data_IF_695906638118
#
_entry.id   IF_695906638118
#
_cell.length_a   1.000
_cell.length_b   1.000
_cell.length_c   1.000
_cell.angle_alpha   90.00
_cell.angle_beta   90.00
_cell.angle_gamma   90.00
#
_symmetry.space_group_name_H-M   'P 1'
#
loop_
_entity.id
_entity.type
_entity.pdbx_description
1 polymer ?
#
# COMPACT_ATOMS: atom_id res chain seq x y z
N UNK A 1 -6.94 -1.87 -6.15
CA UNK A 1 -5.50 -1.55 -5.87
C UNK A 1 -5.04 -2.82 -5.34
N UNK A 2 -3.78 -2.82 -6.14
CA UNK A 2 -3.29 -4.23 -5.54
C UNK A 2 -2.66 -4.08 -4.32
N UNK A 3 -3.02 -5.03 -3.14
CA UNK A 3 -2.36 -5.15 -1.80
C UNK A 3 -0.90 -4.71 -1.58
N UNK A 4 -0.32 -4.98 -2.36
CA UNK A 4 1.26 -4.90 -2.95
C UNK A 4 1.78 -3.30 -2.72
N UNK A 5 0.84 -2.24 -2.84
CA UNK A 5 0.93 -0.78 -3.19
C UNK A 5 1.20 -0.36 -1.34
N UNK A 6 0.43 -1.03 -0.39
CA UNK A 6 0.25 -0.08 0.79
C UNK A 6 1.64 -0.91 1.58
N UNK A 7 2.49 -2.49 1.17
CA UNK A 7 3.07 -2.83 2.37
C UNK A 7 4.56 -2.14 1.63
N UNK A 8 4.42 -1.79 0.25
CA UNK A 8 5.70 -0.85 -0.46
C UNK A 8 5.81 0.56 0.55
N UNK A 9 4.47 1.08 0.76
CA UNK A 9 4.96 2.60 1.53
C UNK A 9 5.50 2.41 3.01
N UNK A 10 4.89 1.05 3.77
CA UNK A 10 5.50 1.07 4.81
C UNK A 10 6.85 0.62 4.93
N UNK A 11 7.58 -0.10 3.82
CA UNK A 11 8.83 -0.41 3.75
C UNK A 11 9.76 0.85 3.37
N UNK A 12 8.85 2.20 2.41
CA UNK A 12 9.41 2.89 2.33
C UNK A 12 9.81 3.71 3.47
N UNK A 13 9.15 3.79 4.18
CA UNK A 13 9.25 4.35 5.34
C UNK A 13 10.32 3.98 6.46
N UNK A 14 10.41 2.38 5.93
CA UNK A 14 11.75 1.94 7.33
C UNK A 14 12.76 1.99 6.36
N UNK A 15 12.54 2.24 5.60
CA UNK A 15 14.24 2.57 4.86
C UNK A 15 14.78 4.39 4.97
N UNK A 16 13.98 5.28 5.12
CA UNK A 16 13.92 6.53 4.91
C UNK A 16 14.11 6.64 6.33
N UNK A 17 13.77 6.20 7.46
CA UNK A 17 14.33 6.88 8.47
C UNK A 17 15.42 5.87 8.97
N UNK A 18 15.77 4.55 8.64
CA UNK A 18 16.99 3.92 8.94
C UNK A 18 18.31 4.74 8.70
N UNK A 19 17.99 5.59 7.37
CA UNK A 19 19.23 5.80 6.99
C UNK A 19 19.36 7.66 7.90
N UNK A 20 18.72 7.84 8.82
CA UNK A 20 18.87 9.07 9.49
C UNK A 20 19.64 9.11 10.84
N UNK A 21 20.20 7.67 11.10
CA UNK A 21 21.11 7.29 12.47
C UNK A 21 22.46 7.27 11.92
N UNK A 22 23.18 7.40 10.67
CA UNK A 22 24.20 6.68 11.00
C UNK A 22 25.54 7.38 9.57
N UNK A 23 24.92 8.40 8.42
CA UNK A 23 25.83 9.02 8.03
C UNK A 23 25.42 10.65 7.37
N UNK A 24 26.26 11.16 6.97
CA UNK A 24 25.89 12.42 6.36
C UNK A 24 24.65 11.88 4.99
N UNK A 25 23.14 12.52 5.64
CA UNK A 25 21.94 12.04 4.60
C UNK A 25 22.45 12.87 3.21
N UNK A 26 22.41 11.97 2.16
CA UNK A 26 22.17 12.36 0.83
C UNK A 26 20.85 12.58 0.60
N UNK A 27 21.18 14.11 0.63
CA UNK A 27 19.01 14.65 0.95
C UNK A 27 18.46 13.52 0.15
N UNK A 28 17.35 13.44 0.85
CA UNK A 28 16.26 12.50 0.58
C UNK A 28 15.04 13.01 -0.58
N UNK A 29 15.07 12.35 -1.61
CA UNK A 29 14.52 13.27 -2.19
C UNK A 29 13.32 11.69 -2.83
N UNK A 30 12.44 12.53 -3.81
CA UNK A 30 10.75 11.54 -3.65
C UNK A 30 11.42 10.48 -5.14
N UNK A 31 12.54 10.90 -5.61
CA UNK A 31 13.06 9.56 -6.59
C UNK A 31 13.94 8.61 -5.57
N UNK A 32 14.68 8.97 -4.85
CA UNK A 32 15.65 8.17 -4.04
C UNK A 32 14.98 7.28 -3.06
N UNK A 33 14.11 7.74 -2.74
CA UNK A 33 13.26 7.28 -1.40
C UNK A 33 11.72 6.24 -2.19
N UNK A 34 11.62 6.26 -3.51
CA UNK A 34 10.76 5.49 -3.98
C UNK A 34 11.82 4.15 -4.84
N UNK A 35 12.76 4.77 -5.28
CA UNK A 35 14.06 3.31 -5.56
C UNK A 35 14.30 2.52 -4.91
N UNK A 36 14.59 3.55 -3.69
CA UNK A 36 14.64 2.60 -1.89
C UNK A 36 13.91 1.45 -1.82
N UNK A 37 12.32 1.84 -1.87
CA UNK A 37 11.74 0.97 -1.30
C UNK A 37 11.29 0.07 -2.95
N UNK A 38 11.72 0.31 -3.93
CA UNK A 38 11.58 -0.81 -4.75
C UNK A 38 12.65 -1.53 -4.87
N UNK A 39 13.89 -1.44 -4.20
CA UNK A 39 14.96 -2.03 -4.18
C UNK A 39 14.58 -3.36 -3.13
N UNK A 40 13.96 -2.77 -1.92
CA UNK A 40 13.46 -3.22 -0.86
C UNK A 40 12.33 -4.24 -0.75
N UNK A 41 11.45 -4.11 -2.01
CA UNK A 41 10.17 -4.67 -2.03
C UNK A 41 9.83 -4.66 -3.92
N UNK A 42 10.21 -5.65 -4.30
CA UNK A 42 9.69 -5.93 -5.94
C UNK A 42 8.75 -5.22 -6.71
N UNK A 43 7.49 -5.20 -5.38
CA UNK A 43 5.89 -4.63 -5.73
C UNK A 43 5.61 -3.28 -5.78
N UNK A 44 6.90 -2.39 -5.62
CA UNK A 44 6.53 -0.88 -5.64
C UNK A 44 6.82 -0.31 -6.92
N UNK A 45 6.29 0.20 -7.43
CA UNK A 45 6.51 0.71 -8.39
C UNK A 45 6.84 1.99 -8.48
N UNK A 46 8.01 2.40 -8.78
CA UNK A 46 8.23 3.71 -8.88
C UNK A 46 7.68 4.82 -8.97
N UNK A 47 7.20 4.70 -10.09
CA UNK A 47 6.46 6.03 -11.08
C UNK A 47 5.15 6.05 -10.29
N UNK A 48 4.37 5.35 -9.78
CA UNK A 48 3.38 5.24 -8.84
C UNK A 48 3.41 6.05 -7.48
N UNK A 49 4.91 5.44 -6.94
CA UNK A 49 5.28 6.21 -5.52
C UNK A 49 5.66 7.63 -5.79
N UNK A 50 6.38 8.11 -7.02
CA UNK A 50 6.76 9.46 -6.63
C UNK A 50 5.26 10.37 -7.42
N UNK A 51 4.56 10.00 -7.93
CA UNK A 51 3.36 10.36 -7.58
C UNK A 51 2.33 10.43 -7.24
N UNK A 52 2.52 9.64 -5.99
CA UNK A 52 1.84 9.81 -5.28
C UNK A 52 2.31 10.90 -3.89
N UNK A 53 3.51 10.97 -3.93
CA UNK A 53 4.34 12.17 -3.11
C UNK A 53 4.23 13.30 -4.03
N UNK A 54 4.15 13.56 -5.31
CA UNK A 54 3.88 14.88 -5.85
C UNK A 54 2.62 15.28 -5.67
N UNK A 55 1.41 14.49 -5.43
CA UNK A 55 0.08 15.08 -4.98
C UNK A 55 0.12 15.46 -3.30
N UNK A 56 0.95 15.72 -3.13
CA UNK A 56 1.29 16.53 -1.54
C UNK A 56 2.17 17.96 -1.85
N UNK A 57 1.67 18.67 -1.01
CA UNK A 57 2.11 20.39 -1.41
C UNK A 57 2.99 20.05 -0.10
N UNK A 58 4.72 20.37 -0.82
CA UNK A 58 5.80 20.68 -0.11
C UNK A 58 6.24 19.24 0.25
N UNK A 59 5.90 18.40 -0.37
CA UNK A 59 6.69 16.75 -0.78
C UNK A 59 8.31 16.98 -1.56
N UNK A 60 8.09 17.96 -2.28
CA UNK A 60 9.81 18.01 -3.38
C UNK A 60 10.95 19.09 -2.17
N UNK A 61 10.41 19.75 -1.24
CA UNK A 61 11.15 20.01 -0.24
C UNK A 61 11.48 19.71 0.87
N UNK A 62 10.54 18.04 1.33
CA UNK A 62 10.52 17.87 2.76
C UNK A 62 11.75 17.28 3.15
N UNK A 63 12.13 17.39 4.05
CA UNK A 63 13.25 16.65 4.88
C UNK A 63 13.06 15.01 4.45
N UNK A 64 13.93 13.92 4.98
CA UNK A 64 13.92 12.59 5.18
C UNK A 64 12.40 12.45 6.29
N UNK A 65 12.36 12.87 7.48
CA UNK A 65 11.71 12.79 8.06
C UNK A 65 10.19 13.39 7.32
N UNK A 66 9.86 14.39 6.68
CA UNK A 66 9.03 14.75 6.39
C UNK A 66 8.60 14.20 5.32
N UNK A 67 9.49 13.60 4.06
CA UNK A 67 8.97 12.31 3.47
C UNK A 67 8.16 11.37 3.47
N UNK A 68 9.22 11.06 5.16
CA UNK A 68 8.54 9.75 5.76
C UNK A 68 7.10 9.78 6.82
N UNK A 69 7.00 11.31 6.93
CA UNK A 69 5.55 11.36 7.52
C UNK A 69 4.60 11.62 6.73
N UNK A 70 4.41 12.27 5.40
CA UNK A 70 4.18 11.93 4.61
C UNK A 70 3.75 10.68 3.52
N UNK A 71 4.49 10.24 3.18
CA UNK A 71 4.66 8.40 2.89
C UNK A 71 3.22 7.73 4.10
N UNK A 72 3.65 8.06 4.77
CA UNK A 72 2.88 7.15 5.99
C UNK A 72 1.18 7.78 5.74
N UNK A 73 1.01 9.29 5.34
CA UNK A 73 -0.68 10.11 5.08
C UNK A 73 -0.57 9.70 4.34
N UNK A 74 0.09 9.22 2.83
CA UNK A 74 -0.46 8.40 1.60
C UNK A 74 -1.18 7.16 1.71
N UNK A 75 -0.15 6.64 3.08
CA UNK A 75 -1.16 5.12 2.90
C UNK A 75 -2.85 5.37 4.33
N UNK A 76 -2.51 6.19 4.77
CA UNK A 76 -3.91 6.51 4.71
C UNK A 76 -5.08 6.80 3.91
N UNK A 77 -4.61 7.87 2.83
CA UNK A 77 -5.76 8.12 1.71
C UNK A 77 -5.49 6.81 1.08
N UNK A 78 -4.30 6.11 0.38
CA UNK A 78 -4.52 4.56 0.18
C UNK A 78 -5.83 3.25 0.42
N UNK A 79 -5.60 3.48 2.12
CA UNK A 79 -6.74 2.52 2.76
C UNK A 79 -8.20 3.51 2.76
N UNK A 80 -8.42 4.54 2.98
CA UNK A 80 -9.61 5.18 3.08
C UNK A 80 -10.25 4.52 1.27
N UNK A 81 -9.33 5.12 0.05
CA UNK A 81 -9.70 4.32 -1.03
C UNK A 81 -10.03 3.05 -1.21
N UNK A 82 -9.41 2.43 -0.69
CA UNK A 82 -10.12 1.11 -0.24
C UNK A 82 -11.09 0.60 0.11
N UNK A 83 -11.22 1.30 1.50
CA UNK A 83 -12.81 1.00 1.80
C UNK A 83 -13.50 1.79 1.35
N UNK A 84 -13.39 2.80 0.32
CA UNK A 84 -14.50 3.24 -0.33
C UNK A 84 -14.64 2.45 -1.37
N UNK A 85 -13.81 1.78 -2.09
CA UNK A 85 -13.53 0.84 -3.61
C UNK A 85 -15.08 0.01 -3.07
N UNK A 86 -14.40 -0.66 -1.46
CA UNK A 86 -15.73 -1.79 -1.32
C UNK A 86 -16.86 -1.49 -0.92
N UNK A 87 -16.54 -0.19 -0.47
CA UNK A 87 -18.43 0.07 0.25
C UNK A 87 -19.40 0.29 -1.24
N UNK A 88 -18.40 1.36 -2.60
CA UNK A 88 -19.16 1.60 -3.22
C UNK A 88 -19.50 0.59 -4.73
N UNK A 89 -18.89 -0.95 -3.99
CA UNK A 89 -19.19 -1.63 -5.19
C UNK A 89 -18.36 -2.01 -6.45
N UNK A 90 -17.09 -1.13 -6.38
CA UNK A 90 -16.36 -1.00 -7.55
C UNK A 90 -15.14 -2.07 -7.69
N UNK A 91 -15.38 -3.15 -6.62
CA UNK A 91 -14.88 -4.69 -6.30
C UNK A 91 -15.96 -5.42 -6.85
N UNK A 92 -17.04 -5.35 -8.10
CA UNK A 92 -17.67 -6.01 -7.83
C UNK A 92 -17.82 -6.93 -9.43
N UNK A 93 -18.23 -8.58 -9.71
CA UNK A 93 -19.03 -9.26 -8.48
C UNK A 93 -17.51 -9.49 -7.25
N UNK A 94 -18.35 -9.25 -5.99
CA UNK A 94 -17.33 -9.70 -4.92
C UNK A 94 -16.47 -10.88 -5.66
N UNK A 95 -14.75 -10.99 -4.79
CA UNK A 95 -14.40 -12.19 -5.27
C UNK A 95 -14.77 -13.35 -4.70
N UNK A 96 -15.37 -14.47 -5.04
CA UNK A 96 -15.67 -15.33 -4.60
C UNK A 96 -17.45 -15.65 -5.07
N UNK A 97 -17.66 -14.56 -5.16
CA UNK A 97 -19.15 -14.88 -5.20
C UNK A 97 -20.19 -14.91 -4.51
N UNK A 98 -21.72 -14.32 -4.16
CA UNK A 98 -22.83 -14.90 -3.44
C UNK A 98 -22.27 -13.85 -1.91
N UNK A 99 -23.26 -14.45 -1.05
CA UNK A 99 -22.80 -14.35 0.70
C UNK A 99 -22.09 -13.85 1.42
N UNK A 100 -20.86 -14.62 0.53
CA UNK A 100 -19.51 -15.15 1.45
C UNK A 100 -18.62 -14.61 1.06
N UNK A 101 -18.23 -13.81 -0.46
CA UNK A 101 -17.76 -13.57 -0.89
C UNK A 101 -17.98 -11.36 -0.76
N UNK A 102 -19.49 -11.73 -0.45
CA UNK A 102 -19.58 -10.46 0.16
C UNK A 102 -19.09 -9.89 1.79
N UNK A 103 -19.04 -10.99 2.78
CA UNK A 103 -18.87 -10.84 3.59
C UNK A 103 -17.64 -11.03 3.89
N UNK A 104 -16.55 -11.43 3.04
CA UNK A 104 -14.81 -11.63 2.71
C UNK A 104 -14.93 -9.91 2.55
N UNK A 105 -15.39 -9.30 1.48
CA UNK A 105 -14.87 -7.73 1.19
C UNK A 105 -15.73 -7.25 2.43
N UNK A 106 -16.73 -7.04 3.34
CA UNK A 106 -16.64 -6.08 4.63
C UNK A 106 -16.06 -6.50 5.54
N UNK A 107 -14.99 -8.01 5.60
CA UNK A 107 -13.91 -8.07 6.46
C UNK A 107 -12.59 -7.70 5.99
N UNK A 108 -12.76 -7.25 4.44
CA UNK A 108 -11.62 -6.96 3.59
C UNK A 108 -11.99 -5.31 4.21
N UNK A 109 -12.71 -4.27 3.52
CA UNK A 109 -13.29 -3.28 4.32
C UNK A 109 -12.53 -2.64 5.74
N UNK A 110 -13.09 -3.75 6.99
CA UNK A 110 -12.61 -3.36 7.88
C UNK A 110 -11.17 -3.70 8.50
N UNK A 111 -10.69 -4.10 7.97
CA UNK A 111 -9.12 -4.60 7.96
C UNK A 111 -8.18 -2.80 6.92
N UNK A 112 -8.98 -2.34 6.04
CA UNK A 112 -8.08 -1.48 5.55
C UNK A 112 -8.32 -0.30 6.11
N UNK A 113 -9.69 -0.30 7.26
CA UNK A 113 -9.64 1.10 7.87
C UNK A 113 -8.92 0.66 8.73
N UNK A 114 -8.61 -0.32 9.71
CA UNK A 114 -7.81 -0.41 10.63
C UNK A 114 -6.48 -0.13 9.96
N UNK A 115 -6.00 -0.50 8.84
CA UNK A 115 -4.64 0.18 8.00
C UNK A 115 -4.55 1.70 7.89
N UNK A 116 -5.62 2.17 7.86
CA UNK A 116 -5.40 3.60 8.02
C UNK A 116 -5.19 4.25 8.87
N UNK A 117 -5.75 3.52 10.31
CA UNK A 117 -5.19 4.18 11.71
C UNK A 117 -4.06 4.16 11.57
N UNK A 118 -3.20 2.50 11.75
CA UNK A 118 -2.40 2.32 11.93
C UNK A 118 -1.32 3.22 11.30
N UNK A 119 -1.18 3.44 10.09
CA UNK A 119 -1.06 4.64 9.09
C UNK A 119 -0.80 5.91 9.64
N UNK A 120 -2.13 6.71 10.34
CA UNK A 120 -2.28 7.93 10.85
C UNK A 120 -1.11 7.39 12.48
N UNK A 121 -1.32 7.12 13.02
CA UNK A 121 -0.78 6.82 14.13
C UNK A 121 0.74 6.95 14.06
N UNK A 122 1.31 6.24 12.77
CA UNK A 122 2.80 6.08 12.44
C UNK A 122 3.28 7.48 11.96
N UNK A 123 2.13 8.11 11.20
CA UNK A 123 2.33 9.82 10.86
C UNK A 123 2.70 10.88 11.85
N UNK A 124 1.63 10.56 12.99
CA UNK A 124 2.03 11.64 14.24
C UNK A 124 3.17 10.61 15.10
N UNK A 125 3.33 9.34 15.32
CA UNK A 125 4.96 9.06 15.80
C UNK A 125 6.02 9.94 14.79
N UNK A 126 5.93 10.09 13.36
CA UNK A 126 6.96 10.35 13.22
C UNK A 126 6.92 11.83 13.18
N UNK A 127 6.33 12.67 13.23
CA UNK A 127 5.73 14.18 13.56
C UNK A 127 6.79 14.38 15.07
N UNK A 128 6.22 13.16 16.07
CA UNK A 128 7.29 13.31 17.10
C UNK A 128 8.24 12.99 17.28
N UNK A 129 8.94 12.56 15.77
CA UNK A 129 10.60 12.22 15.61
C UNK A 129 10.10 10.79 16.73
N UNK A 130 9.48 9.93 16.66
CA UNK A 130 9.65 8.55 17.39
C UNK A 130 9.58 7.28 16.60
N UNK A 131 10.70 7.12 16.13
CA UNK A 131 10.46 6.43 14.62
C UNK A 131 10.37 4.64 15.48
N UNK A 132 11.09 4.58 16.30
CA UNK A 132 10.47 3.01 16.51
C UNK A 132 8.77 2.79 17.31
N UNK A 133 8.11 3.54 17.97
CA UNK A 133 6.79 2.91 17.75
C UNK A 133 6.33 3.38 16.21
N UNK A 134 6.49 4.43 15.39
CA UNK A 134 6.54 4.52 13.77
C UNK A 134 6.72 2.92 13.71
N UNK A 135 7.31 2.66 13.33
CA UNK A 135 7.86 0.99 13.14
C UNK A 135 7.00 0.14 13.39
N UNK A 136 6.38 0.31 15.22
CA UNK A 136 5.71 -0.80 15.36
C UNK A 136 4.14 -0.90 14.68
N UNK A 137 3.79 0.73 14.80
CA UNK A 137 2.51 0.48 14.00
C UNK A 137 2.29 0.38 12.22
N UNK A 138 3.35 0.56 11.72
CA UNK A 138 3.64 0.41 10.41
C UNK A 138 4.04 -1.41 10.15
N UNK A 139 3.98 -2.30 11.66
CA UNK A 139 4.61 -3.27 11.23
C UNK A 139 3.19 -4.00 11.22
N UNK A 140 2.13 -3.53 11.60
CA UNK A 140 0.73 -3.88 11.97
C UNK A 140 -0.06 -3.90 9.83
N UNK A 141 0.24 -3.06 9.32
CA UNK A 141 -0.12 -2.76 8.19
C UNK A 141 -0.17 -4.68 7.37
N UNK A 142 1.18 -4.79 7.50
CA UNK A 142 1.37 -6.23 6.42
C UNK A 142 0.76 -7.55 7.11
N UNK A 143 0.12 -7.56 8.52
CA UNK A 143 -0.69 -8.88 8.75
C UNK A 143 -2.52 -8.34 8.45
N UNK A 144 -2.33 -7.26 8.97
CA UNK A 144 -3.91 -6.42 8.51
C UNK A 144 -4.86 -6.77 6.63
N UNK A 145 -3.69 -6.53 6.17
CA UNK A 145 -3.35 -6.96 4.49
C UNK A 145 -3.93 -8.17 4.22
N UNK A 146 -2.75 -9.04 5.03
CA UNK A 146 -2.91 -10.43 4.29
C UNK A 146 -4.11 -11.11 5.20
N UNK A 147 -4.61 -10.63 6.29
CA UNK A 147 -6.39 -10.86 6.82
C UNK A 147 -6.97 -10.30 5.98
N UNK A 148 -7.36 -9.84 4.83
CA UNK A 148 -8.01 -9.66 3.94
C UNK A 148 -7.60 -10.30 2.88
N UNK A 149 -6.68 -10.67 2.15
CA UNK A 149 -6.29 -11.24 1.34
C UNK A 149 -6.78 -12.61 1.57
N UNK A 150 -6.56 -13.36 3.00
CA UNK A 150 -6.47 -14.91 3.29
C UNK A 150 -8.01 -14.71 3.45
N UNK A 151 -8.67 -14.12 3.62
CA UNK A 151 -10.63 -13.64 3.71
C UNK A 151 -11.24 -13.99 2.60
N UNK A 152 -10.52 -13.61 1.48
CA UNK A 152 -10.90 -13.40 0.11
C UNK A 152 -10.84 -14.39 -0.43
N UNK A 153 -9.38 -15.36 -0.11
CA UNK A 153 -9.06 -16.78 -0.93
C UNK A 153 -9.99 -17.87 0.00
N UNK A 154 -9.98 -17.67 1.26
CA UNK A 154 -11.32 -18.75 1.64
C UNK A 154 -12.80 -18.42 1.13
N UNK A 155 -12.49 -17.60 0.88
CA UNK A 155 -14.22 -17.24 -0.03
C UNK A 155 -14.57 -17.65 -1.15
N UNK A 156 -13.05 -18.02 -1.72
CA UNK A 156 -12.79 -19.20 -3.13
C UNK A 156 -12.73 -17.80 -4.24
N UNK A 157 -11.85 -16.66 -4.08
CA UNK A 157 -11.72 -15.73 -4.78
C UNK A 157 -10.37 -15.78 -5.51
N UNK A 158 -9.42 -16.98 -5.32
CA UNK A 158 -8.25 -17.70 -6.01
C UNK A 158 -8.81 -18.15 -6.63
N UNK A 159 -9.94 -18.77 -7.30
CA UNK A 159 -10.36 -20.10 -8.26
C UNK A 159 -10.94 -19.22 -9.51
N UNK A 160 -10.89 -17.90 -9.14
CA UNK A 160 -12.03 -17.10 -10.77
C UNK A 160 -10.71 -16.37 -11.26
N UNK A 161 -9.20 -15.87 -10.55
CA UNK A 161 -8.03 -15.26 -11.40
C UNK A 161 -7.26 -16.33 -12.19
N UNK A 162 -7.19 -17.71 -11.77
CA UNK A 162 -6.57 -18.37 -11.95
C UNK A 162 -7.47 -19.49 -13.92
N UNK A 163 -8.93 -19.33 -13.72
CA UNK A 163 -9.56 -19.89 -14.47
C UNK A 163 -9.80 -18.83 -15.53
N UNK A 164 -9.12 -17.12 -15.74
CA UNK A 164 -9.51 -16.02 -16.75
C UNK A 164 -7.82 -16.03 -17.14
N UNK A 165 -6.96 -16.65 -17.17
CA UNK A 165 -5.72 -16.90 -17.88
C UNK A 165 -6.31 -18.47 -18.67
N UNK A 166 -6.27 -17.80 -20.11
CA UNK A 166 -6.21 -18.70 -21.27
C UNK A 166 -5.05 -19.36 -20.56
N UNK A 167 -4.47 -20.44 -20.49
CA UNK A 167 -3.46 -21.28 -21.08
C UNK A 167 -2.85 -21.46 -22.20
N UNK A 168 -1.80 -20.24 -22.25
CA UNK A 168 -1.34 -20.65 -23.89
C UNK A 168 -1.42 -20.54 -25.13
N UNK A 169 -1.53 -19.86 -25.99
CA UNK A 169 -1.73 -19.56 -27.04
C UNK A 169 -1.37 -18.15 -27.63
N UNK A 170 -0.19 -18.11 -28.69
CA UNK A 170 -0.20 -17.58 -29.71
C UNK A 170 -1.47 -17.31 -30.16
N UNK A 171 -1.53 -15.58 -30.53
CA UNK A 171 -1.66 -15.36 -31.92
C UNK A 171 -1.76 -13.75 -32.08
N UNK A 172 -1.40 -13.20 -33.29
CA UNK A 172 -1.42 -11.80 -33.53
C UNK A 172 -2.52 -11.30 -34.46
N UNK A 173 -2.71 -9.90 -34.18
CA UNK A 173 -3.67 -9.10 -35.34
C UNK A 173 -4.54 -8.47 -34.64
N UNK A 174 -4.22 -7.28 -34.48
CA UNK A 174 -4.96 -5.49 -35.17
C UNK A 174 -6.16 -6.22 -35.81
N UNK A 175 -6.82 -5.08 -35.42
CA UNK A 175 -7.36 -3.91 -36.11
C UNK A 175 -8.55 -3.41 -35.46
N UNK A 176 -9.05 -1.98 -35.75
CA UNK A 176 -9.76 -0.74 -35.18
C UNK A 176 -9.96 -0.52 -33.53
#
# INVERSE_FOLDING_TARGET
MKASSLAAVAAAVLVAAACSGRAPVAEATIESTCGAAAKGDRRVDVGFCARQFASYHGAAEADAWGLAKIAALIGVNLADDAVFDIGAGKIRPSPGGGAKGDKAMDACAKAYDAVGVAFAEAADELGSRRYAAARQELARVAALVQRCDGGLSRAGARAQVQRRLPAGGHHRHRLY
#
